data_IF_978546728129
#
_entry.id   IF_978546728129
#
_cell.length_a   1.000
_cell.length_b   1.000
_cell.length_c   1.000
_cell.angle_alpha   90.00
_cell.angle_beta   90.00
_cell.angle_gamma   90.00
#
_symmetry.space_group_name_H-M   'P 1'
#
loop_
_entity.id
_entity.type
_entity.pdbx_description
1 polymer ?
#
# COMPACT_ATOMS: atom_id res chain seq x y z
N UNK A 1 16.69 4.34 -10.32
CA UNK A 1 17.30 4.61 -9.21
C UNK A 1 18.17 5.70 -9.58
N UNK A 2 19.27 5.63 -10.94
CA UNK A 2 19.66 6.66 -11.38
C UNK A 2 19.17 7.94 -11.46
N UNK A 3 18.10 8.03 -12.21
CA UNK A 3 17.36 8.90 -12.58
C UNK A 3 16.90 10.04 -11.36
N UNK A 4 16.19 9.14 -10.47
CA UNK A 4 16.15 10.13 -8.87
C UNK A 4 17.37 10.41 -8.62
N UNK A 5 18.32 10.13 -8.38
CA UNK A 5 19.13 10.45 -7.95
C UNK A 5 20.19 11.54 -8.78
N UNK A 6 20.04 11.64 -9.38
CA UNK A 6 20.28 12.78 -10.58
C UNK A 6 19.74 13.86 -10.56
N UNK A 7 18.33 13.78 -9.83
CA UNK A 7 17.42 15.06 -9.68
C UNK A 7 17.13 15.69 -8.20
N UNK A 8 17.92 16.27 -7.73
CA UNK A 8 18.41 16.01 -6.24
C UNK A 8 16.96 16.30 -5.62
N UNK A 9 16.05 16.96 -6.12
CA UNK A 9 14.67 17.28 -5.66
C UNK A 9 14.04 16.07 -4.90
N UNK A 10 14.08 15.48 -6.52
CA UNK A 10 13.27 14.20 -6.68
C UNK A 10 13.80 13.00 -5.63
N UNK A 11 14.82 12.78 -5.30
CA UNK A 11 15.61 12.17 -4.52
C UNK A 11 15.09 12.42 -3.19
N UNK A 12 15.63 13.99 -2.50
CA UNK A 12 14.71 14.44 -1.07
C UNK A 12 13.68 13.90 -0.86
N UNK A 13 12.47 14.73 -2.26
CA UNK A 13 11.22 14.10 -1.55
C UNK A 13 10.90 12.20 -1.70
N UNK A 14 11.47 12.13 -2.19
CA UNK A 14 11.61 10.36 -2.42
C UNK A 14 11.95 9.80 -0.84
N UNK A 15 12.94 10.14 -0.39
CA UNK A 15 13.70 9.35 0.83
C UNK A 15 13.01 10.01 1.82
N UNK A 16 12.37 11.31 1.82
CA UNK A 16 11.43 12.16 3.08
C UNK A 16 10.32 11.43 2.94
N UNK A 17 9.72 10.70 2.07
CA UNK A 17 8.07 9.83 1.33
C UNK A 17 8.47 8.67 1.64
N UNK A 18 9.24 8.23 2.15
CA UNK A 18 9.77 6.32 2.68
C UNK A 18 9.94 6.74 4.34
N UNK A 19 10.43 7.65 4.87
CA UNK A 19 10.52 7.53 6.65
C UNK A 19 9.20 8.08 6.81
N UNK A 20 8.48 9.04 5.83
CA UNK A 20 6.82 9.45 5.74
C UNK A 20 5.71 7.87 5.93
N UNK A 21 5.95 7.20 5.41
CA UNK A 21 5.21 6.00 5.45
C UNK A 21 5.66 4.78 6.57
N UNK A 22 6.52 4.88 7.03
CA UNK A 22 6.95 3.98 7.83
C UNK A 22 5.65 4.02 9.36
N UNK A 23 5.04 5.22 9.77
CA UNK A 23 4.51 5.19 10.98
C UNK A 23 2.94 4.45 10.41
N UNK A 24 2.39 4.15 9.25
CA UNK A 24 1.33 3.76 8.98
C UNK A 24 1.77 1.99 8.86
N UNK A 25 2.99 1.51 8.59
CA UNK A 25 3.28 -0.05 8.89
C UNK A 25 3.43 -0.50 10.43
N UNK A 26 4.09 0.66 11.09
CA UNK A 26 3.81 0.61 12.09
C UNK A 26 2.66 0.10 13.50
N UNK A 27 1.56 1.08 13.00
CA UNK A 27 0.56 1.10 13.81
C UNK A 27 -0.42 0.23 13.51
N UNK A 28 0.10 -0.83 12.38
CA UNK A 28 -1.12 -1.93 12.33
C UNK A 28 -1.12 -3.23 13.15
N UNK A 29 0.70 -3.16 13.97
CA UNK A 29 0.59 -4.46 15.28
C UNK A 29 0.84 -2.95 16.12
N UNK A 30 1.27 -2.05 16.28
CA UNK A 30 1.51 -1.40 17.35
C UNK A 30 -0.26 -1.22 17.86
N UNK A 31 -1.07 -0.68 17.30
CA UNK A 31 -2.44 -0.56 17.78
C UNK A 31 -2.65 -1.81 18.37
N UNK A 32 -2.63 -2.78 17.62
CA UNK A 32 -3.34 -4.02 18.63
C UNK A 32 -2.47 -4.29 19.67
N UNK A 33 -1.54 -4.07 19.80
CA UNK A 33 -0.42 -4.60 21.08
C UNK A 33 -0.67 -3.41 22.22
N UNK A 34 -0.94 -2.27 21.71
CA UNK A 34 -1.44 -1.47 22.90
C UNK A 34 -2.55 -1.27 23.04
N UNK A 35 -4.03 -1.62 22.28
CA UNK A 35 -5.25 -2.11 22.66
C UNK A 35 -5.58 -3.34 23.30
N UNK A 36 -4.66 -4.41 23.10
CA UNK A 36 -4.56 -5.63 23.96
C UNK A 36 -4.16 -5.45 25.29
N UNK A 37 -2.59 -4.13 25.80
CA UNK A 37 -2.31 -4.04 26.89
C UNK A 37 -3.45 -2.92 27.52
N UNK A 38 -4.67 -2.39 27.27
CA UNK A 38 -5.38 -1.66 27.70
C UNK A 38 -6.86 -2.13 27.78
N UNK A 39 -7.19 -3.19 27.13
CA UNK A 39 -8.18 -3.94 27.42
C UNK A 39 -8.15 -5.50 27.75
N UNK A 40 -6.63 -5.32 28.23
CA UNK A 40 -6.79 -7.67 28.59
C UNK A 40 -7.58 -8.44 27.19
N UNK A 41 -7.95 -8.13 26.41
CA UNK A 41 -8.81 -8.77 25.42
C UNK A 41 -7.92 -8.50 23.78
N UNK A 42 -8.01 -9.66 23.23
CA UNK A 42 -7.43 -9.73 21.78
C UNK A 42 -8.43 -9.57 21.22
N UNK A 43 -9.26 -9.77 21.21
CA UNK A 43 -10.95 -9.54 20.35
C UNK A 43 -11.44 -7.80 20.30
N UNK A 44 -10.82 -7.18 21.43
CA UNK A 44 -11.18 -5.70 21.81
C UNK A 44 -10.16 -4.97 20.84
N UNK A 45 -8.75 -5.50 21.25
CA UNK A 45 -7.72 -4.95 19.91
C UNK A 45 -7.80 -5.49 18.75
N UNK A 46 -8.46 -6.12 18.32
CA UNK A 46 -8.63 -6.68 16.54
C UNK A 46 -9.37 -5.78 16.42
N UNK A 47 -10.33 -5.46 17.28
CA UNK A 47 -11.79 -4.63 16.48
C UNK A 47 -11.41 -2.65 16.46
N UNK A 48 -10.50 -2.66 17.28
CA UNK A 48 -9.52 -1.63 17.13
C UNK A 48 -9.03 -1.57 16.02
N UNK A 49 -7.76 -1.99 15.84
CA UNK A 49 -7.20 -2.18 14.74
C UNK A 49 -8.05 -2.40 13.30
N UNK A 50 -9.17 -3.09 13.53
CA UNK A 50 -9.86 -3.42 12.39
C UNK A 50 -10.56 -2.20 12.02
N UNK A 51 -10.89 -1.41 12.63
CA UNK A 51 -11.59 0.29 12.80
C UNK A 51 -10.91 0.82 12.38
N UNK A 52 -9.21 0.77 12.97
CA UNK A 52 -8.27 2.16 12.13
C UNK A 52 -8.26 1.66 10.04
N UNK A 53 -7.87 -0.07 10.59
CA UNK A 53 -7.59 -0.29 9.08
C UNK A 53 -8.98 0.33 7.62
N UNK A 54 -10.64 0.11 8.23
CA UNK A 54 -11.17 0.82 7.53
C UNK A 54 -11.63 1.98 7.16
N UNK A 55 -10.98 3.02 8.35
CA UNK A 55 -11.17 3.98 8.40
C UNK A 55 -10.09 5.07 7.33
N UNK A 56 -8.67 4.23 7.46
CA UNK A 56 -7.41 4.40 6.89
C UNK A 56 -7.73 4.52 5.07
N UNK A 57 -8.57 3.03 5.06
CA UNK A 57 -8.96 2.81 3.57
C UNK A 57 -9.61 3.95 3.21
N UNK A 58 -11.18 4.58 3.81
CA UNK A 58 -11.77 5.37 3.16
C UNK A 58 -11.26 6.96 3.42
N UNK A 59 -10.60 7.07 4.73
CA UNK A 59 -9.74 8.18 4.55
C UNK A 59 -8.75 8.90 3.73
N UNK A 60 -7.90 7.57 2.71
CA UNK A 60 -7.00 8.12 1.71
C UNK A 60 -7.51 8.52 0.87
N UNK A 61 -8.74 8.18 0.00
CA UNK A 61 -9.49 8.71 -1.03
C UNK A 61 -10.16 10.00 -1.00
N UNK A 62 -10.74 9.99 0.40
CA UNK A 62 -10.95 11.87 0.97
C UNK A 62 -9.91 12.59 0.87
N UNK A 63 -8.88 12.23 1.61
CA UNK A 63 -7.79 13.27 1.77
C UNK A 63 -6.80 13.45 0.72
N UNK A 64 -7.00 12.68 -0.46
CA UNK A 64 -6.57 12.43 -1.51
C UNK A 64 -7.61 13.44 -2.53
N UNK A 65 -8.55 13.45 -2.35
CA UNK A 65 -9.28 14.52 -2.83
C UNK A 65 -9.51 15.90 -2.69
N UNK A 66 -9.71 15.57 -1.01
CA UNK A 66 -9.04 17.40 -0.74
C UNK A 66 -7.52 17.75 -1.02
N UNK A 67 -6.41 17.41 -1.27
CA UNK A 67 -5.49 17.44 -1.93
C UNK A 67 -5.94 17.53 -2.98
N UNK A 68 -6.40 17.15 -3.68
CA UNK A 68 -6.99 17.59 -5.82
C UNK A 68 -7.65 19.11 -5.53
N UNK A 69 -7.85 19.32 -4.53
CA UNK A 69 -8.67 20.71 -4.73
C UNK A 69 -7.97 21.65 -3.74
N UNK A 70 -7.35 21.61 -2.83
CA UNK A 70 -6.60 22.78 -2.00
C UNK A 70 -4.81 22.50 -2.08
N UNK A 71 -4.14 21.68 -2.79
CA UNK A 71 -3.11 21.76 -2.75
C UNK A 71 -2.56 20.77 -1.47
N UNK A 72 -1.25 19.86 -1.87
CA UNK A 72 -0.63 19.10 -0.43
C UNK A 72 -0.34 19.56 0.60
N UNK A 73 0.14 21.00 1.12
CA UNK A 73 0.63 21.04 1.96
C UNK A 73 -0.58 21.33 3.05
N UNK A 74 -1.16 21.96 3.02
CA UNK A 74 -2.30 22.22 3.81
C UNK A 74 -2.91 21.54 4.53
N UNK A 75 -3.63 20.26 3.43
CA UNK A 75 -3.65 19.11 4.00
C UNK A 75 -3.30 18.06 4.29
N UNK A 76 -1.93 17.82 4.05
CA UNK A 76 -0.92 16.93 4.77
C UNK A 76 -0.70 17.17 6.11
N UNK A 77 -0.55 18.50 6.45
CA UNK A 77 -0.25 19.47 7.64
C UNK A 77 -1.31 19.21 8.59
N UNK A 78 -2.17 19.44 8.33
CA UNK A 78 -3.52 19.48 9.05
C UNK A 78 -3.77 18.06 9.04
N UNK A 79 -3.98 16.90 8.81
CA UNK A 79 -4.18 15.71 8.58
C UNK A 79 -3.21 15.06 9.81
N UNK A 80 -1.70 15.18 9.37
CA UNK A 80 -0.89 14.82 10.03
C UNK A 80 -0.87 15.42 11.61
N UNK A 81 -0.69 16.58 11.83
CA UNK A 81 -1.35 16.99 13.13
C UNK A 81 -2.65 16.39 13.74
N UNK A 82 -3.83 15.80 13.21
CA UNK A 82 -4.89 15.57 13.73
C UNK A 82 -4.41 13.81 14.33
N UNK A 83 -3.93 12.88 13.22
CA UNK A 83 -3.57 12.12 13.53
C UNK A 83 -2.52 11.93 14.59
N UNK A 84 -1.54 12.35 14.63
CA UNK A 84 -0.38 12.57 15.34
C UNK A 84 -1.35 13.43 17.07
N UNK A 85 -2.26 14.02 16.82
CA UNK A 85 -2.81 14.32 18.20
C UNK A 85 -3.30 12.75 18.73
N UNK A 86 -4.03 12.20 18.12
CA UNK A 86 -5.02 10.99 18.55
C UNK A 86 -3.93 9.85 18.53
N UNK A 87 -2.98 9.66 18.12
CA UNK A 87 -2.05 8.79 18.73
C UNK A 87 -1.20 9.36 19.66
N UNK A 88 -0.85 10.58 19.95
CA UNK A 88 -1.03 10.97 21.53
C UNK A 88 -1.83 10.40 22.69
N UNK A 89 -2.78 11.18 22.45
CA UNK A 89 -4.15 10.70 22.81
C UNK A 89 -4.09 9.21 23.65
N UNK A 90 -4.46 8.43 22.44
CA UNK A 90 -4.29 6.93 22.99
C UNK A 90 -2.69 6.51 23.27
N UNK A 91 -1.81 6.73 23.51
CA UNK A 91 -0.54 6.72 23.75
C UNK A 91 -0.68 6.63 25.69
N UNK A 92 -1.45 7.43 25.80
CA UNK A 92 -1.39 7.72 27.28
C UNK A 92 -2.97 7.59 27.76
N UNK A 93 -3.64 6.88 27.41
CA UNK A 93 -5.39 5.96 28.01
C UNK A 93 -4.45 5.10 28.96
N UNK A 94 -5.19 5.41 30.26
CA UNK A 94 -5.37 4.37 31.33
C UNK A 94 -5.66 2.20 31.01
N UNK A 95 -5.48 1.67 31.60
CA UNK A 95 -5.77 0.52 31.30
C UNK A 95 -7.30 0.23 32.09
N UNK A 96 -7.84 -0.28 31.49
CA UNK A 96 -8.98 -0.74 31.57
C UNK A 96 -10.47 0.85 30.54
N UNK A 97 -9.69 1.55 29.61
CA UNK A 97 -10.11 2.25 28.73
C UNK A 97 -11.24 1.42 28.02
N UNK A 98 -12.56 1.72 27.73
CA UNK A 98 -13.63 1.29 27.08
C UNK A 98 -13.03 0.50 25.90
N UNK A 99 -13.27 -0.25 25.33
CA UNK A 99 -12.80 -0.66 23.75
C UNK A 99 -13.78 0.53 22.63
N UNK A 100 -14.70 1.32 23.30
CA UNK A 100 -15.50 2.00 22.23
C UNK A 100 -14.85 3.54 22.27
N UNK A 101 -13.89 3.58 23.38
CA UNK A 101 -13.36 4.68 22.92
C UNK A 101 -11.99 4.70 21.96
N UNK A 102 -10.95 3.65 22.48
CA UNK A 102 -10.42 3.16 21.52
C UNK A 102 -10.21 2.88 19.90
N UNK A 103 -11.83 2.15 19.91
CA UNK A 103 -12.31 2.23 18.30
C UNK A 103 -12.55 3.64 17.56
N UNK A 104 -13.38 4.95 18.81
CA UNK A 104 -13.23 6.12 17.90
C UNK A 104 -11.98 6.87 17.24
N UNK A 105 -11.13 6.72 18.27
CA UNK A 105 -9.87 7.43 18.31
C UNK A 105 -8.95 6.67 17.09
N UNK A 106 -9.06 5.68 17.13
CA UNK A 106 -8.67 4.78 15.92
C UNK A 106 -8.95 4.77 14.69
N UNK A 107 -10.39 5.26 14.35
CA UNK A 107 -10.95 5.49 13.32
C UNK A 107 -10.80 6.65 13.15
N UNK A 108 -10.64 7.99 14.29
CA UNK A 108 -9.67 9.17 13.68
C UNK A 108 -8.46 8.99 13.24
N UNK A 109 -7.68 8.46 14.16
CA UNK A 109 -6.36 8.25 13.12
C UNK A 109 -6.54 7.96 11.66
N UNK A 110 -7.25 6.17 11.63
CA UNK A 110 -7.08 6.06 10.13
C UNK A 110 -7.78 7.24 9.33
N UNK A 111 -8.97 8.07 9.30
CA UNK A 111 -9.38 9.14 8.73
C UNK A 111 -8.29 10.10 8.49
N UNK A 112 -7.65 10.32 9.40
CA UNK A 112 -6.78 11.31 9.74
C UNK A 112 -5.14 11.30 9.10
N UNK A 113 -5.06 9.68 8.50
CA UNK A 113 -3.44 9.52 7.96
C UNK A 113 -3.10 9.84 6.74
N UNK A 114 -2.15 11.08 6.56
CA UNK A 114 -1.47 11.32 5.48
C UNK A 114 -1.57 10.41 4.26
N UNK A 115 -2.03 11.31 2.85
CA UNK A 115 -1.56 10.05 1.83
C UNK A 115 -0.65 10.62 1.34
N UNK A 116 0.52 10.07 2.05
CA UNK A 116 1.98 10.44 1.81
C UNK A 116 2.43 9.62 0.14
N UNK A 117 1.87 8.53 0.04
CA UNK A 117 2.17 7.54 -1.38
C UNK A 117 1.88 8.19 -2.45
N UNK A 118 0.04 8.39 -1.95
CA UNK A 118 -0.20 9.05 -3.75
C UNK A 118 0.43 10.61 -3.97
N UNK A 119 0.59 11.29 -2.41
CA UNK A 119 1.24 13.14 -3.03
C UNK A 119 2.72 12.37 -3.59
N UNK A 120 3.45 11.72 -2.95
CA UNK A 120 4.90 11.46 -4.15
C UNK A 120 4.68 10.75 -5.11
N UNK A 121 4.14 10.50 -6.05
CA UNK A 121 3.79 9.56 -7.02
C UNK A 121 2.97 10.97 -8.35
N UNK A 122 2.33 12.12 -7.48
CA UNK A 122 1.65 13.16 -8.53
C UNK A 122 3.10 14.04 -8.32
N UNK A 123 4.44 13.85 -8.21
CA UNK A 123 5.51 14.97 -8.00
C UNK A 123 6.18 14.28 -9.01
N UNK A 124 6.44 13.12 -9.13
CA UNK A 124 7.71 12.33 -10.03
C UNK A 124 7.32 12.67 -11.81
N UNK A 125 6.01 13.14 -12.13
CA UNK A 125 5.93 13.91 -13.40
C UNK A 125 6.70 15.01 -13.99
N UNK A 126 6.30 15.93 -12.94
CA UNK A 126 6.79 17.49 -12.73
C UNK A 126 8.47 17.20 -12.03
N UNK A 127 9.08 16.37 -11.35
CA UNK A 127 10.33 16.51 -11.24
C UNK A 127 11.23 15.66 -11.91
N UNK A 128 10.82 15.00 -12.79
CA UNK A 128 11.21 14.45 -13.30
C UNK A 128 11.02 14.24 -15.18
N UNK A 129 11.86 14.97 -15.88
CA UNK A 129 11.62 15.24 -17.71
C UNK A 129 11.54 13.90 -18.41
N UNK A 130 12.28 12.56 -18.04
CA UNK A 130 11.93 11.58 -19.09
C UNK A 130 10.83 10.77 -18.56
N UNK A 131 9.91 10.45 -19.20
CA UNK A 131 8.89 9.39 -18.96
C UNK A 131 9.65 8.33 -18.77
N UNK A 132 10.63 7.63 -18.68
CA UNK A 132 11.48 6.52 -18.54
C UNK A 132 11.68 6.64 -17.03
N UNK A 133 12.64 8.04 -17.07
CA UNK A 133 12.35 7.97 -15.66
C UNK A 133 11.53 8.30 -14.48
N UNK A 134 9.86 8.63 -15.06
CA UNK A 134 9.24 8.54 -14.38
C UNK A 134 9.04 7.26 -14.05
N UNK A 135 8.65 6.24 -15.20
CA UNK A 135 8.52 5.00 -14.47
C UNK A 135 9.31 4.23 -13.74
N UNK A 136 10.79 4.58 -13.71
CA UNK A 136 11.58 3.98 -12.99
C UNK A 136 10.93 4.66 -11.55
N UNK A 137 11.04 5.84 -11.31
CA UNK A 137 10.61 6.13 -10.13
C UNK A 137 9.34 5.73 -9.36
N UNK A 138 8.25 4.93 -10.18
CA UNK A 138 6.90 4.55 -9.60
C UNK A 138 7.81 3.07 -9.16
N UNK A 139 8.22 2.27 -10.04
CA UNK A 139 9.20 1.02 -9.31
C UNK A 139 9.87 1.03 -8.49
N UNK A 140 10.55 2.21 -8.64
CA UNK A 140 11.61 2.31 -7.06
C UNK A 140 10.67 2.65 -6.03
N UNK A 141 9.43 3.26 -6.19
CA UNK A 141 8.74 3.84 -4.87
C UNK A 141 7.42 2.42 -4.60
N UNK A 142 7.26 1.64 -5.09
CA UNK A 142 6.82 0.19 -5.12
C UNK A 142 7.87 -0.63 -4.03
N UNK A 143 9.31 -0.49 -4.88
CA UNK A 143 10.19 -1.07 -3.92
C UNK A 143 10.29 -0.26 -2.93
N UNK A 144 10.46 0.76 -2.62
CA UNK A 144 10.53 1.11 -1.20
C UNK A 144 9.15 1.21 -0.33
N UNK A 145 8.01 0.93 -0.43
CA UNK A 145 6.91 0.67 0.34
C UNK A 145 7.77 -0.79 1.11
N UNK A 146 7.92 -1.78 0.16
CA UNK A 146 7.94 -2.67 1.11
C UNK A 146 9.31 -2.78 1.98
N UNK A 147 10.41 -1.75 2.28
CA UNK A 147 11.36 -1.41 3.27
C UNK A 147 10.62 -0.74 4.32
N UNK A 148 9.16 -0.25 3.96
CA UNK A 148 8.27 0.22 5.01
C UNK A 148 7.53 -0.65 5.78
N UNK A 149 7.22 -1.94 5.18
CA UNK A 149 6.45 -2.80 5.38
C UNK A 149 7.41 -3.95 6.74
N UNK A 150 8.63 -3.99 5.72
CA UNK A 150 9.63 -5.07 6.58
C UNK A 150 10.00 -3.97 7.68
N UNK A 151 10.02 -3.08 7.83
CA UNK A 151 10.99 -2.14 9.24
C UNK A 151 9.58 -2.01 9.60
N UNK A 152 8.76 -1.72 9.72
CA UNK A 152 7.30 -0.84 10.52
C UNK A 152 6.77 -2.10 11.85
N UNK A 153 6.49 -3.31 11.46
CA UNK A 153 6.05 -4.12 12.44
C UNK A 153 7.78 -4.48 13.71
N UNK A 154 8.63 -4.69 13.35
CA UNK A 154 9.72 -4.98 14.02
C UNK A 154 10.50 -3.54 14.92
N UNK A 155 9.88 -2.61 14.16
CA UNK A 155 10.66 -1.26 15.15
C UNK A 155 8.90 -1.36 16.13
N UNK A 156 7.77 -1.20 15.79
CA UNK A 156 6.67 -1.33 17.05
C UNK A 156 7.31 -1.71 18.15
N UNK A 157 7.15 -3.14 17.45
CA UNK A 157 7.46 -4.07 18.97
C UNK A 157 8.79 -4.26 19.73
N UNK A 158 9.72 -3.79 19.23
CA UNK A 158 11.28 -3.00 19.89
C UNK A 158 10.92 -1.93 20.53
N UNK A 159 10.42 -0.86 20.36
CA UNK A 159 9.75 0.06 21.17
C UNK A 159 9.15 0.09 21.98
N UNK A 160 8.24 -0.86 21.91
CA UNK A 160 6.97 -1.43 22.82
C UNK A 160 7.40 -2.17 24.03
N UNK A 161 8.71 -2.63 23.50
CA UNK A 161 9.29 -3.56 24.97
C UNK A 161 10.53 -2.95 25.31
N UNK A 162 10.89 -1.94 24.66
CA UNK A 162 12.23 -1.31 25.14
C UNK A 162 11.98 0.32 25.84
N UNK A 163 10.39 0.81 26.03
CA UNK A 163 10.13 1.78 26.45
C UNK A 163 8.65 1.36 27.21
N UNK A 164 7.68 1.30 26.25
CA UNK A 164 6.00 1.01 26.67
C UNK A 164 5.08 1.00 25.19
N UNK A 165 4.46 0.04 25.17
CA UNK A 165 3.38 0.23 24.40
C UNK A 165 2.83 1.46 23.68
N UNK A 166 2.58 2.44 24.66
CA UNK A 166 1.86 3.58 24.54
C UNK A 166 3.20 4.66 23.79
N UNK A 167 4.34 4.61 24.59
CA UNK A 167 5.70 5.12 24.06
C UNK A 167 6.42 4.95 22.73
N UNK A 168 5.96 3.73 22.06
CA UNK A 168 5.71 3.23 20.54
C UNK A 168 5.16 3.92 19.90
N UNK A 169 3.79 3.94 20.30
CA UNK A 169 2.66 4.66 19.34
C UNK A 169 2.71 6.34 19.45
N UNK A 170 3.41 6.62 20.71
CA UNK A 170 3.51 8.43 20.50
C UNK A 170 5.13 8.59 20.34
N UNK A 171 5.83 7.40 19.28
CA UNK A 171 7.31 7.68 18.73
C UNK A 171 6.71 7.52 17.26
N UNK A 172 5.41 6.80 16.79
CA UNK A 172 4.82 6.69 15.94
C UNK A 172 4.37 8.41 15.38
N UNK A 173 3.12 8.37 16.29
CA UNK A 173 3.01 10.57 16.12
C UNK A 173 4.05 11.17 15.68
N UNK A 174 4.67 11.31 16.63
CA UNK A 174 5.83 12.13 16.16
C UNK A 174 6.69 12.46 14.96
N UNK A 175 7.22 10.73 14.74
CA UNK A 175 7.84 10.46 13.39
C UNK A 175 6.76 11.15 12.24
N UNK A 176 5.51 10.61 11.96
CA UNK A 176 4.65 10.90 10.69
C UNK A 176 4.53 12.64 11.15
N UNK A 177 4.03 13.00 12.12
CA UNK A 177 4.42 14.63 12.12
C UNK A 177 5.25 15.16 11.34
N UNK A 178 6.44 15.07 11.77
CA UNK A 178 8.03 15.24 11.93
C UNK A 178 8.16 15.08 10.31
N UNK A 179 7.83 13.83 9.84
CA UNK A 179 7.97 13.37 8.63
C UNK A 179 7.47 14.26 7.42
N UNK A 180 5.88 14.34 7.76
CA UNK A 180 5.10 14.76 6.96
C UNK A 180 4.83 16.07 6.87
N UNK A 181 5.65 16.77 7.80
CA UNK A 181 6.01 18.64 7.68
C UNK A 181 7.11 18.28 6.99
N UNK A 182 8.31 17.48 6.78
CA UNK A 182 9.66 17.85 6.21
C UNK A 182 8.94 17.17 4.91
N UNK A 183 8.31 16.23 4.28
CA UNK A 183 7.90 16.48 2.89
C UNK A 183 6.78 17.77 2.81
N UNK A 184 5.73 17.74 3.35
CA UNK A 184 4.88 19.49 2.97
C UNK A 184 5.60 20.77 2.80
N UNK A 185 7.09 20.62 3.08
CA UNK A 185 7.36 21.97 3.15
C UNK A 185 8.61 21.87 1.89
N UNK A 186 8.89 20.60 1.32
CA UNK A 186 10.14 20.87 0.19
C UNK A 186 8.95 21.34 -1.10
N UNK A 187 10.12 22.59 -1.62
CA UNK A 187 9.30 23.48 -2.78
C UNK A 187 8.56 22.37 -3.40
N UNK A 188 8.76 21.36 -3.82
CA UNK A 188 7.64 20.67 -5.44
C UNK A 188 6.40 20.06 -4.53
N UNK A 189 6.22 19.75 -3.05
CA UNK A 189 5.07 19.40 -2.69
C UNK A 189 4.31 21.40 -2.57
N UNK A 190 5.37 22.13 -2.02
CA UNK A 190 4.83 23.45 -1.68
C UNK A 190 4.14 24.42 -3.18
N UNK A 191 4.94 24.16 -4.51
CA UNK A 191 4.51 24.38 -5.34
C UNK A 191 3.60 23.54 -6.44
N UNK A 192 3.53 22.35 -6.03
CA UNK A 192 2.37 21.39 -7.02
C UNK A 192 0.71 22.43 -6.56
N UNK A 193 0.31 21.98 -8.00
CA UNK A 193 -0.88 22.56 -7.89
C UNK A 193 -1.83 21.46 -8.98
N UNK A 194 -2.78 21.07 -8.87
CA UNK A 194 -4.07 19.78 -9.68
C UNK A 194 -4.04 20.93 -11.10
N UNK A 195 -3.66 20.21 -11.65
CA UNK A 195 -4.40 20.49 -13.12
C UNK A 195 -5.67 21.40 -13.60
N UNK A 196 -5.92 22.15 -13.68
CA UNK A 196 -6.90 23.20 -14.03
C UNK A 196 -7.75 22.00 -15.07
N UNK A 197 -9.00 21.70 -14.25
CA UNK A 197 -10.02 20.91 -15.11
C UNK A 197 -10.82 21.94 -16.22
N UNK A 198 -10.35 21.44 -17.00
CA UNK A 198 -11.14 22.19 -18.46
C UNK A 198 -12.49 22.59 -18.19
N UNK A 199 -13.29 22.25 -17.48
CA UNK A 199 -14.81 22.04 -16.82
C UNK A 199 -15.11 22.11 -15.80
N UNK A 200 -16.43 22.00 -15.74
CA UNK A 200 -16.64 21.11 -13.83
C UNK A 200 -16.31 20.28 -13.77
N UNK A 201 -15.88 20.21 -11.89
CA UNK A 201 -14.70 18.90 -12.05
C UNK A 201 -15.59 17.62 -11.82
N UNK A 202 -15.34 16.45 -12.00
CA UNK A 202 -16.57 15.26 -12.29
C UNK A 202 -16.84 14.89 -10.79
N UNK A 203 -18.29 15.02 -10.98
CA UNK A 203 -19.26 14.87 -9.75
C UNK A 203 -18.61 13.27 -9.02
N UNK A 204 -18.44 12.55 -9.97
CA UNK A 204 -17.78 10.62 -9.31
C UNK A 204 -16.05 10.74 -9.07
N UNK A 205 -15.53 12.20 -9.19
CA UNK A 205 -13.72 12.27 -8.82
C UNK A 205 -13.32 11.13 -9.73
N UNK A 206 -11.52 10.27 -9.57
CA UNK A 206 -11.08 9.45 -9.87
C UNK A 206 -12.15 8.46 -10.46
N UNK A 207 -12.94 7.85 -10.23
CA UNK A 207 -14.14 6.76 -10.70
C UNK A 207 -14.82 6.92 -11.83
N UNK A 208 -15.13 8.11 -12.14
CA UNK A 208 -15.51 8.55 -12.99
C UNK A 208 -15.27 7.62 -14.35
N UNK A 209 -13.90 7.15 -14.52
CA UNK A 209 -13.34 6.69 -15.91
C UNK A 209 -13.25 5.80 -15.62
N UNK A 210 -13.72 4.82 -16.86
CA UNK A 210 -13.84 3.24 -16.72
C UNK A 210 -12.66 2.32 -16.58
N UNK A 211 -11.40 3.12 -16.83
CA UNK A 211 -9.77 2.56 -16.31
C UNK A 211 -10.06 2.64 -14.69
N UNK A 212 -9.87 3.87 -13.95
CA UNK A 212 -9.79 3.74 -12.69
C UNK A 212 -11.03 2.68 -12.13
N UNK A 213 -11.87 2.27 -12.54
CA UNK A 213 -13.21 1.72 -12.14
C UNK A 213 -12.24 -0.27 -12.41
N UNK A 214 -11.54 -0.16 -13.58
CA UNK A 214 -11.08 -1.50 -13.88
C UNK A 214 -9.57 -1.45 -12.94
N UNK A 215 -8.97 -0.52 -12.94
CA UNK A 215 -7.75 -0.79 -11.61
C UNK A 215 -7.94 -1.09 -10.76
N UNK A 216 -8.92 -0.25 -10.16
CA UNK A 216 -9.56 -1.07 -8.06
C UNK A 216 -10.15 -2.12 -8.52
N UNK A 217 -10.94 -2.69 -9.51
CA UNK A 217 -11.34 -4.25 -9.29
C UNK A 217 -10.03 -4.75 -9.47
N UNK A 218 -9.41 -4.56 -10.40
CA UNK A 218 -8.11 -5.81 -10.62
C UNK A 218 -7.27 -5.59 -9.26
N UNK A 219 -6.66 -4.30 -8.55
CA UNK A 219 -5.98 -4.31 -7.43
C UNK A 219 -6.87 -4.98 -6.11
N UNK A 220 -8.18 -5.17 -5.84
CA UNK A 220 -9.19 -5.66 -5.23
C UNK A 220 -8.50 -6.80 -5.55
N UNK A 221 -8.73 -7.61 -6.40
CA UNK A 221 -8.31 -8.99 -6.42
C UNK A 221 -6.73 -9.24 -6.20
N UNK A 222 -5.79 -8.66 -6.51
CA UNK A 222 -4.71 -8.58 -6.05
C UNK A 222 -4.63 -8.55 -4.39
N UNK A 223 -5.24 -7.51 -4.34
CA UNK A 223 -5.15 -7.48 -2.52
C UNK A 223 -5.96 -8.72 -2.26
N UNK A 224 -7.31 -9.09 -2.32
CA UNK A 224 -7.31 -10.82 -1.82
C UNK A 224 -6.37 -11.80 -2.16
N UNK A 225 -5.49 -12.12 -3.12
CA UNK A 225 -4.09 -12.47 -3.26
C UNK A 225 -3.26 -12.29 -2.25
N UNK A 226 -3.13 -11.24 -1.56
CA UNK A 226 -2.16 -11.30 -0.98
C UNK A 226 -2.36 -11.58 0.80
N UNK A 227 -3.84 -11.01 1.14
CA UNK A 227 -4.27 -11.58 2.39
C UNK A 227 -4.49 -12.79 2.14
N UNK A 228 -4.68 -13.47 1.31
CA UNK A 228 -4.56 -15.39 1.32
C UNK A 228 -3.09 -15.65 1.67
N UNK A 229 -2.05 -14.80 1.17
CA UNK A 229 -0.78 -15.63 0.83
C UNK A 229 -0.33 -15.25 2.59
N UNK A 230 -0.54 -14.19 2.82
CA UNK A 230 -0.22 -14.02 4.54
C UNK A 230 -0.70 -15.17 5.40
N UNK A 231 -2.01 -15.02 5.23
CA UNK A 231 -2.83 -15.92 5.88
C UNK A 231 -2.00 -18.06 5.92
N UNK A 232 -1.55 -18.03 4.30
CA UNK A 232 -1.32 -19.42 4.17
C UNK A 232 -0.07 -19.73 4.62
N UNK A 233 0.83 -18.89 4.38
CA UNK A 233 2.35 -19.04 5.02
C UNK A 233 2.32 -19.32 6.42
N UNK A 234 1.73 -18.14 7.35
CA UNK A 234 1.52 -18.25 8.92
C UNK A 234 0.73 -20.01 9.23
N UNK A 235 -0.31 -20.63 8.41
CA UNK A 235 -0.81 -21.84 8.20
C UNK A 235 0.24 -22.83 8.20
N UNK A 236 0.95 -22.74 7.11
CA UNK A 236 2.07 -23.66 6.38
C UNK A 236 3.09 -23.83 7.51
N UNK A 237 3.31 -22.70 7.94
CA UNK A 237 3.99 -22.16 8.68
C UNK A 237 4.08 -23.67 10.66
N UNK A 238 3.24 -22.92 10.79
CA UNK A 238 1.78 -23.60 11.67
C UNK A 238 1.88 -25.26 11.95
N UNK A 239 1.85 -25.74 10.27
CA UNK A 239 1.61 -27.31 10.05
C UNK A 239 3.39 -27.96 10.04
N UNK A 240 4.19 -27.14 9.66
CA UNK A 240 5.73 -27.92 9.60
C UNK A 240 6.00 -27.67 10.78
N UNK A 241 5.24 -27.56 11.99
CA UNK A 241 5.79 -27.35 13.25
C UNK A 241 6.31 -26.23 13.46
N UNK A 242 7.13 -25.14 13.08
CA UNK A 242 7.76 -23.74 12.92
C UNK A 242 6.62 -22.61 12.89
N UNK A 243 5.94 -22.40 13.75
CA UNK A 243 5.06 -21.14 13.78
C UNK A 243 6.27 -19.75 13.55
N UNK A 244 7.22 -19.79 14.08
CA UNK A 244 8.53 -18.71 14.26
C UNK A 244 8.40 -18.38 12.69
N UNK A 245 8.69 -19.68 11.92
CA UNK A 245 9.43 -19.12 10.52
C UNK A 245 8.43 -18.43 9.83
N UNK A 246 6.61 -18.18 9.73
CA UNK A 246 6.23 -16.98 9.68
C UNK A 246 6.77 -15.62 9.09
N UNK A 247 6.87 -15.20 10.30
CA UNK A 247 7.24 -13.52 9.69
C UNK A 247 8.99 -13.58 8.99
N UNK A 248 9.81 -14.84 9.08
CA UNK A 248 10.55 -14.88 8.40
C UNK A 248 10.43 -15.17 6.75
N UNK A 249 9.44 -15.73 6.53
CA UNK A 249 8.53 -16.30 5.41
C UNK A 249 8.37 -15.35 4.41
N UNK A 250 7.49 -14.29 5.25
CA UNK A 250 6.68 -13.03 4.67
C UNK A 250 7.93 -12.11 4.43
N UNK A 251 8.87 -11.85 5.24
CA UNK A 251 10.12 -10.99 5.20
C UNK A 251 10.86 -11.17 3.39
N UNK A 252 11.32 -12.65 3.13
CA UNK A 252 11.43 -13.05 1.97
C UNK A 252 10.40 -13.08 1.29
N UNK A 253 9.32 -12.93 1.03
CA UNK A 253 8.28 -12.75 -0.21
C UNK A 253 8.74 -10.87 -0.17
N UNK A 254 8.65 -10.09 0.91
CA UNK A 254 8.85 -8.59 0.66
C UNK A 254 10.25 -8.48 0.32
N UNK A 255 11.34 -9.54 0.31
CA UNK A 255 12.72 -9.11 -0.28
C UNK A 255 12.48 -9.48 -1.94
N UNK A 256 11.85 -10.87 -2.18
CA UNK A 256 11.67 -10.78 -3.49
C UNK A 256 10.70 -9.31 -4.57
N UNK A 257 9.83 -8.84 -3.61
CA UNK A 257 8.92 -7.34 -4.23
C UNK A 257 10.42 -6.78 -4.24
N UNK A 258 10.94 -6.41 -2.98
CA UNK A 258 12.19 -5.00 -3.53
C UNK A 258 12.90 -5.67 -4.53
N UNK A 259 13.28 -6.59 -4.57
CA UNK A 259 14.77 -7.33 -5.80
C UNK A 259 13.78 -6.85 -7.18
N UNK A 260 12.62 -7.36 -7.41
CA UNK A 260 11.67 -7.63 -8.65
C UNK A 260 11.57 -5.96 -9.28
N UNK A 261 11.14 -5.27 -7.91
CA UNK A 261 10.98 -3.47 -8.21
C UNK A 261 12.26 -2.84 -8.88
N UNK A 262 13.68 -3.24 -7.74
CA UNK A 262 14.81 -2.86 -8.33
C UNK A 262 15.31 -3.11 -9.81
N UNK A 263 15.11 -4.26 -10.43
CA UNK A 263 14.93 -4.74 -11.83
C UNK A 263 14.28 -4.10 -12.69
N UNK A 264 13.25 -4.04 -12.21
CA UNK A 264 12.16 -2.95 -13.05
C UNK A 264 12.67 -1.53 -13.31
N UNK A 265 13.19 -0.91 -11.95
CA UNK A 265 13.51 0.44 -12.45
C UNK A 265 14.64 0.02 -12.84
N UNK A 266 15.71 -0.77 -12.51
CA UNK A 266 17.18 -0.33 -14.00
C UNK A 266 16.47 -0.30 -15.36
N UNK A 267 15.61 -1.94 -15.71
CA UNK A 267 15.05 -1.81 -16.69
C UNK A 267 13.99 -0.97 -17.49
N UNK A 268 13.95 0.34 -16.91
CA UNK A 268 12.68 1.49 -17.67
C UNK A 268 11.61 1.39 -16.85
N UNK A 269 11.27 1.15 -16.10
CA UNK A 269 10.47 0.84 -15.31
C UNK A 269 9.39 -0.25 -15.31
N UNK A 270 9.84 -1.27 -16.09
CA UNK A 270 8.91 -2.15 -16.06
C UNK A 270 7.80 -2.30 -17.46
N UNK A 271 6.53 -3.15 -17.24
CA UNK A 271 5.97 -3.50 -18.18
C UNK A 271 5.23 -1.89 -18.60
N UNK A 272 4.66 -1.79 -19.86
CA UNK A 272 3.40 -0.89 -20.33
C UNK A 272 2.01 -1.41 -20.89
N UNK A 273 0.91 -0.19 -20.70
CA UNK A 273 -0.12 -0.52 -20.64
C UNK A 273 -0.82 -1.78 -20.40
N UNK A 274 -2.19 -2.41 -21.11
CA UNK A 274 -3.17 -3.31 -20.77
C UNK A 274 -1.82 -4.35 -20.42
N UNK A 275 -1.35 -5.10 -22.24
CA UNK A 275 -1.08 -5.93 -22.31
C UNK A 275 0.65 -6.22 -21.43
N UNK A 276 1.09 -5.12 -20.93
CA UNK A 276 2.24 -5.36 -19.86
C UNK A 276 1.59 -5.75 -18.77
N UNK A 277 0.37 -4.78 -18.05
CA UNK A 277 -0.35 -5.17 -16.99
C UNK A 277 -0.62 -6.63 -17.28
N UNK A 278 -0.92 -7.24 -18.14
CA UNK A 278 -1.28 -8.69 -18.07
C UNK A 278 -0.22 -9.64 -17.62
N UNK A 279 0.65 -8.97 -18.15
CA UNK A 279 2.19 -9.96 -18.91
C UNK A 279 2.46 -10.23 -16.96
N UNK A 280 2.61 -8.99 -16.25
CA UNK A 280 2.88 -8.90 -14.79
C UNK A 280 1.78 -9.69 -13.88
N UNK A 281 0.72 -9.22 -13.99
CA UNK A 281 -0.24 -10.37 -13.24
C UNK A 281 -0.18 -11.85 -13.56
N UNK A 282 0.08 -12.22 -14.88
CA UNK A 282 0.48 -13.61 -15.35
C UNK A 282 1.75 -14.30 -14.36
N UNK A 283 2.91 -13.14 -14.30
CA UNK A 283 3.92 -13.96 -13.52
C UNK A 283 3.35 -13.75 -12.11
N UNK A 284 2.34 -12.90 -11.57
CA UNK A 284 2.31 -12.98 -10.41
C UNK A 284 2.00 -13.79 -10.01
N UNK A 285 0.48 -14.10 -10.38
CA UNK A 285 -0.57 -15.07 -10.52
C UNK A 285 0.76 -16.39 -10.39
N UNK A 286 1.11 -16.95 -11.47
CA UNK A 286 2.08 -18.32 -11.49
C UNK A 286 3.05 -18.22 -10.58
N UNK A 287 3.44 -17.59 -10.16
CA UNK A 287 4.72 -17.45 -8.66
C UNK A 287 3.83 -17.51 -7.80
N UNK A 288 2.49 -17.57 -7.10
CA UNK A 288 1.57 -17.58 -6.06
C UNK A 288 1.18 -18.87 -6.36
N UNK A 289 0.68 -19.09 -7.44
CA UNK A 289 0.06 -20.73 -7.69
C UNK A 289 1.34 -21.66 -7.08
N UNK A 290 2.45 -21.39 -7.98
CA UNK A 290 3.70 -22.47 -7.22
C UNK A 290 3.60 -22.89 -5.48
N UNK A 291 3.03 -21.61 -4.87
CA UNK A 291 3.50 -21.98 -3.28
C UNK A 291 2.65 -23.13 -3.04
N UNK A 292 1.58 -23.13 -3.91
CA UNK A 292 0.68 -24.61 -3.63
C UNK A 292 1.62 -26.12 -3.35
N UNK A 293 2.72 -26.13 -4.14
CA UNK A 293 3.46 -27.33 -4.73
C UNK A 293 4.84 -27.32 -3.42
N UNK A 294 5.29 -26.09 -2.85
CA UNK A 294 6.01 -25.39 -2.32
C UNK A 294 5.42 -26.03 -0.66
N UNK A 295 4.55 -25.87 -0.47
CA UNK A 295 3.71 -25.54 0.93
C UNK A 295 3.71 -26.85 2.00
N UNK A 296 4.33 -27.98 0.99
CA UNK A 296 4.59 -29.24 2.37
C UNK A 296 6.63 -28.73 3.04
N UNK A 297 7.18 -27.80 2.78
CA UNK A 297 8.43 -27.43 2.82
C UNK A 297 8.71 -26.24 3.00
N UNK A 298 9.66 -25.74 4.54
CA UNK A 298 9.92 -24.29 4.28
C UNK A 298 10.94 -23.78 3.41
N UNK A 299 12.09 -24.84 3.40
CA UNK A 299 12.95 -24.40 2.26
C UNK A 299 12.24 -23.80 0.81
N UNK A 300 11.37 -25.25 0.46
CA UNK A 300 11.08 -24.90 -0.69
C UNK A 300 9.83 -23.75 -1.22
N UNK A 301 9.34 -23.46 0.37
CA UNK A 301 8.59 -22.20 0.11
C UNK A 301 9.33 -20.94 0.32
N UNK A 302 10.49 -21.08 0.99
CA UNK A 302 11.23 -19.42 1.22
C UNK A 302 11.67 -19.43 -0.60
N UNK A 303 11.89 -20.57 -1.37
CA UNK A 303 12.99 -20.15 -2.44
C UNK A 303 11.16 -19.98 -3.73
N UNK A 304 10.24 -19.97 -3.09
CA UNK A 304 8.85 -20.27 -3.86
C UNK A 304 8.65 -18.50 -3.64
N UNK A 305 8.84 -18.16 -2.49
CA UNK A 305 8.24 -17.06 -1.77
C UNK A 305 8.97 -15.38 -2.15
N UNK A 306 10.44 -15.73 -2.27
CA UNK A 306 11.45 -15.04 -3.25
C UNK A 306 11.10 -14.78 -4.51
N UNK A 307 10.72 -16.12 -5.22
CA UNK A 307 9.93 -16.25 -6.92
C UNK A 307 8.84 -15.51 -7.16
N UNK A 308 7.82 -15.04 -6.05
CA UNK A 308 6.52 -15.12 -6.19
C UNK A 308 6.96 -13.56 -5.78
N UNK A 309 7.19 -13.17 -4.75
CA UNK A 309 7.76 -11.32 -4.39
C UNK A 309 7.98 -11.02 -5.57
N UNK A 310 9.15 -11.06 -6.73
CA UNK A 310 9.68 -10.65 -7.58
C UNK A 310 8.54 -9.65 -8.18
N UNK A 311 7.43 -10.35 -8.45
CA UNK A 311 6.51 -9.64 -9.18
C UNK A 311 5.47 -8.45 -9.07
N UNK A 312 5.63 -8.53 -7.49
CA UNK A 312 4.37 -7.66 -6.74
C UNK A 312 5.05 -5.92 -7.25
N UNK A 313 6.27 -5.58 -6.86
CA UNK A 313 6.29 -4.20 -7.04
C UNK A 313 6.70 -3.50 -8.53
N UNK A 314 6.62 -4.47 -9.53
CA UNK A 314 6.36 -4.34 -11.03
C UNK A 314 5.26 -3.88 -11.61
N UNK A 315 4.07 -4.84 -10.98
CA UNK A 315 3.25 -5.09 -10.58
C UNK A 315 2.25 -3.35 -10.50
N UNK A 316 2.47 -3.17 -9.29
CA UNK A 316 2.76 -1.77 -8.78
C UNK A 316 2.98 -0.58 -10.07
N UNK A 317 4.17 -0.98 -10.22
CA UNK A 317 4.67 0.28 -10.75
C UNK A 317 4.07 0.00 -12.54
N UNK A 318 3.53 -0.60 -13.16
CA UNK A 318 2.90 -0.71 -13.93
C UNK A 318 1.28 0.24 -13.81
N UNK A 319 0.17 -0.30 -13.19
CA UNK A 319 -0.59 -0.15 -12.52
C UNK A 319 -0.13 1.65 -12.22
N UNK A 320 0.71 2.21 -11.43
CA UNK A 320 0.64 3.65 -11.08
C UNK A 320 1.03 4.37 -12.77
N UNK A 321 1.97 3.82 -13.63
CA UNK A 321 1.92 4.42 -15.06
C UNK A 321 0.69 4.79 -15.92
N UNK A 322 -0.22 3.20 -15.38
CA UNK A 322 -2.09 3.83 -16.07
C UNK A 322 -2.59 4.71 -14.76
N UNK A 323 -2.88 5.09 -14.44
CA UNK A 323 -3.19 6.27 -13.38
C UNK A 323 -3.05 7.27 -13.97
N UNK A 324 -1.35 7.48 -14.03
CA UNK A 324 -0.48 9.12 -14.23
C UNK A 324 -1.95 9.16 -15.74
N UNK A 325 -1.54 7.96 -16.39
CA UNK A 325 -2.31 8.27 -18.03
C UNK A 325 -3.63 8.62 -18.28
N UNK A 326 -4.41 7.95 -16.87
CA UNK A 326 -5.75 7.61 -17.13
C UNK A 326 -6.64 8.47 -16.16
N UNK A 327 -6.04 8.95 -14.96
CA UNK A 327 -6.66 9.60 -14.09
C UNK A 327 -7.43 10.85 -14.55
N UNK A 328 -9.09 11.56 -14.31
CA UNK A 328 -9.25 12.54 -14.63
C UNK A 328 -8.49 13.51 -14.19
N UNK A 329 -8.45 14.87 -15.51
CA UNK A 329 -7.49 16.26 -14.63
C UNK A 329 -7.94 16.48 -12.81
N UNK A 330 -7.15 16.87 -12.52
CA UNK A 330 -7.95 17.44 -11.12
C UNK A 330 -7.75 15.77 -9.59
N UNK A 331 -8.02 15.02 -10.16
CA UNK A 331 -8.21 13.89 -9.38
C UNK A 331 -7.18 12.68 -9.18
N UNK A 332 -5.91 13.26 -9.79
CA UNK A 332 -4.19 12.24 -9.67
C UNK A 332 -4.21 12.04 -8.41
N UNK A 333 -4.48 12.68 -7.19
CA UNK A 333 -4.13 12.11 -5.79
C UNK A 333 -5.48 11.02 -5.36
N UNK A 334 -6.38 11.25 -5.50
CA UNK A 334 -7.64 10.18 -5.20
C UNK A 334 -8.13 9.32 -6.38
N UNK A 335 -7.28 9.47 -7.00
CA UNK A 335 -6.61 8.25 -7.86
C UNK A 335 -6.06 7.22 -7.54
N UNK A 336 -4.83 7.79 -6.51
CA UNK A 336 -3.43 6.97 -6.19
C UNK A 336 -3.94 6.14 -4.75
N UNK A 337 -4.78 7.14 -4.23
CA UNK A 337 -5.52 6.97 -2.77
C UNK A 337 -5.88 5.46 -3.01
N UNK A 338 -7.22 5.77 -3.44
CA UNK A 338 -7.93 4.46 -4.48
C UNK A 338 -7.29 3.18 -4.58
N UNK A 339 -6.43 3.13 -5.28
CA UNK A 339 -5.35 1.46 -5.25
C UNK A 339 -5.19 1.16 -3.92
N UNK A 340 -4.55 2.14 -2.55
CA UNK A 340 -4.53 1.80 -1.36
C UNK A 340 -5.32 1.52 -1.10
N UNK A 341 -7.30 1.52 -1.14
CA UNK A 341 -7.95 1.19 -0.24
C UNK A 341 -8.38 -0.14 -1.29
N UNK A 342 -8.62 -0.63 -2.33
CA UNK A 342 -8.80 -1.43 -2.86
C UNK A 342 -7.77 -2.68 -2.32
N UNK A 343 -6.39 -2.64 -2.56
CA UNK A 343 -5.70 -3.51 -1.71
C UNK A 343 -6.16 -4.05 -0.79
N UNK A 344 -6.29 -2.99 0.65
CA UNK A 344 -6.64 -3.20 1.36
C UNK A 344 -8.05 -3.74 1.66
N UNK A 345 -9.09 -3.40 1.17
CA UNK A 345 -10.34 -4.19 1.13
C UNK A 345 -10.40 -5.62 0.56
N UNK A 346 -9.58 -5.51 -0.36
CA UNK A 346 -9.04 -7.00 -1.03
C UNK A 346 -8.17 -7.80 -0.02
N UNK A 347 -7.17 -7.26 0.53
CA UNK A 347 -6.23 -8.26 1.50
C UNK A 347 -7.45 -8.94 2.81
N UNK A 348 -8.30 -7.75 3.61
CA UNK A 348 -9.21 -7.94 4.81
C UNK A 348 -10.04 -9.44 4.12
N UNK A 349 -10.56 -9.48 2.83
CA UNK A 349 -11.61 -10.05 2.44
C UNK A 349 -10.71 -11.45 2.05
N UNK A 350 -9.29 -11.32 1.37
CA UNK A 350 -8.50 -12.33 1.25
C UNK A 350 -8.37 -13.74 2.48
N UNK A 351 -7.97 -12.47 3.51
CA UNK A 351 -7.23 -13.02 4.61
C UNK A 351 -8.81 -13.55 5.50
N UNK A 352 -9.66 -13.69 5.48
CA UNK A 352 -10.73 -13.84 6.03
C UNK A 352 -11.39 -15.10 5.28
N UNK A 353 -11.21 -15.28 4.44
CA UNK A 353 -11.70 -16.76 3.24
C UNK A 353 -10.34 -17.14 3.35
N UNK A 354 -9.31 -16.77 3.09
CA UNK A 354 -8.22 -18.17 3.44
C UNK A 354 -7.99 -18.80 4.90
N UNK A 355 -8.44 -17.45 5.84
CA UNK A 355 -8.03 -18.16 7.18
C UNK A 355 -9.70 -19.25 7.45
N UNK A 356 -10.22 -19.53 6.83
CA UNK A 356 -11.67 -20.58 6.75
C UNK A 356 -11.24 -21.74 5.64
N UNK A 357 -10.46 -21.32 4.83
CA UNK A 357 -10.06 -22.50 3.84
C UNK A 357 -8.83 -22.96 4.87
N UNK A 358 -7.56 -22.42 5.18
CA UNK A 358 -6.62 -23.03 6.01
C UNK A 358 -7.29 -23.92 7.31
N UNK A 359 -8.16 -23.63 7.81
CA UNK A 359 -9.32 -24.43 8.92
C UNK A 359 -9.63 -25.29 8.69
N UNK A 360 -10.25 -25.54 7.67
CA UNK A 360 -11.06 -26.49 6.73
C UNK A 360 -10.12 -27.32 5.38
N UNK A 361 -9.59 -26.78 4.85
CA UNK A 361 -8.35 -28.07 3.73
C UNK A 361 -6.90 -27.60 3.38
N UNK A 362 -7.23 -26.99 4.94
CA UNK A 362 -5.12 -26.63 5.23
C UNK A 362 -4.81 -25.35 4.33
N UNK A 363 -3.23 -25.56 4.64
CA UNK A 363 -2.56 -24.17 3.68
C UNK A 363 -2.50 -23.90 2.32
N UNK A 364 -2.68 -25.32 1.75
CA UNK A 364 -2.81 -25.57 0.05
C UNK A 364 -4.34 -25.08 -0.24
N UNK A 365 -5.34 -25.06 0.06
CA UNK A 365 -6.45 -24.41 0.12
C UNK A 365 -6.01 -23.10 -0.14
N UNK A 366 -5.65 -22.56 1.51
CA UNK A 366 -5.49 -21.01 0.71
C UNK A 366 -4.36 -20.44 -0.35
N UNK A 367 -3.47 -21.07 -0.46
CA UNK A 367 -2.85 -20.83 -1.19
C UNK A 367 -3.01 -20.64 -3.23
N UNK A 368 -4.01 -21.48 -3.31
CA UNK A 368 -4.81 -21.97 -3.90
C UNK A 368 -6.11 -20.29 -4.19
N UNK A 369 -6.20 -20.43 -3.18
CA UNK A 369 -6.96 -19.45 -3.44
C UNK A 369 -6.50 -17.91 -3.77
N UNK A 370 -5.03 -17.60 -3.46
CA UNK A 370 -3.77 -16.42 -4.23
C UNK A 370 -4.19 -16.42 -5.49
N UNK A 371 -3.65 -17.86 -5.58
CA UNK A 371 -3.73 -17.95 -6.83
C UNK A 371 -4.95 -17.79 -8.11
N UNK A 372 -6.37 -18.24 -7.27
CA UNK A 372 -7.24 -17.82 -8.29
C UNK A 372 -7.49 -16.38 -7.99
N UNK A 373 -7.33 -15.34 -7.30
CA UNK A 373 -7.01 -14.19 -6.82
C UNK A 373 -6.92 -13.59 -7.85
N UNK A 374 -5.66 -14.14 -7.85
CA UNK A 374 -4.56 -13.55 -9.40
C UNK A 374 -4.95 -13.79 -10.45
N UNK A 375 -5.48 -14.94 -11.00
CA UNK A 375 -6.04 -15.28 -12.24
C UNK A 375 -7.58 -14.18 -12.56
N UNK A 376 -8.18 -14.30 -11.60
CA UNK A 376 -9.35 -13.06 -11.64
C UNK A 376 -9.04 -12.22 -12.03
N UNK A 377 -7.95 -11.27 -11.42
CA UNK A 377 -7.00 -10.23 -11.40
C UNK A 377 -6.49 -9.79 -13.43
N UNK A 378 -5.73 -11.24 -13.48
CA UNK A 378 -5.83 -11.24 -14.85
C UNK A 378 -7.00 -11.56 -16.23
N UNK A 379 -7.57 -11.92 -15.98
CA UNK A 379 -8.75 -12.09 -16.92
C UNK A 379 -9.53 -10.81 -16.97
N UNK A 380 -9.84 -9.90 -16.07
CA UNK A 380 -10.23 -8.60 -15.54
C UNK A 380 -9.56 -7.46 -16.80
N UNK A 381 -8.28 -7.60 -16.12
CA UNK A 381 -7.33 -6.66 -17.18
C UNK A 381 -7.70 -7.27 -18.37
N UNK A 382 -7.78 -8.67 -19.08
CA UNK A 382 -7.77 -8.79 -20.24
C UNK A 382 -9.33 -8.57 -21.14
N UNK A 383 -10.24 -9.15 -20.20
CA UNK A 383 -11.69 -8.56 -20.73
C UNK A 383 -12.04 -6.90 -20.97
N UNK A 384 -10.75 -5.86 -19.97
CA UNK A 384 -11.38 -4.43 -19.84
C UNK A 384 -10.11 -3.86 -20.40
N UNK A 385 -9.29 -4.39 -21.57
CA UNK A 385 -8.29 -3.93 -22.19
C UNK A 385 -8.37 -3.12 -22.31
N UNK A 386 -9.45 -2.67 -23.21
CA UNK A 386 -9.83 -1.19 -23.38
C UNK A 386 -9.86 -0.29 -22.87
N UNK A 387 -10.46 -0.67 -21.93
CA UNK A 387 -10.66 0.50 -20.95
C UNK A 387 -9.38 1.18 -20.46
N UNK A 388 -8.22 0.45 -20.42
CA UNK A 388 -6.76 0.96 -20.05
C UNK A 388 -5.98 1.00 -20.91
N UNK A 389 -6.59 1.12 -22.41
CA UNK A 389 -6.04 2.10 -23.31
C UNK A 389 -6.23 3.66 -23.62
N UNK A 390 -4.97 3.85 -23.12
CA UNK A 390 -4.84 5.79 -23.66
C UNK A 390 -5.40 5.87 -24.56
N UNK A 391 -6.42 6.64 -24.91
CA UNK A 391 -6.35 7.40 -26.25
C UNK A 391 -5.45 8.08 -26.61
N UNK A 392 -4.98 7.40 -27.42
CA UNK A 392 -3.78 8.38 -28.20
C UNK A 392 -4.33 9.40 -28.81
N UNK A 393 -3.92 10.74 -28.48
CA UNK A 393 -4.79 12.11 -28.92
C UNK A 393 -3.80 12.12 -30.26
N UNK A 394 -5.02 12.12 -31.10
CA UNK A 394 -4.50 12.22 -32.87
C UNK A 394 -3.58 13.63 -32.47
N UNK A 395 -2.21 13.81 -33.53
CA UNK A 395 -1.88 14.20 -33.64
C UNK A 395 -2.56 15.51 -33.86
N UNK A 396 -2.48 17.20 -33.47
CA UNK A 396 -3.21 18.49 -33.53
C UNK A 396 -2.89 17.68 -34.96
N UNK A 397 -3.84 18.15 -36.45
CA UNK A 397 -3.60 18.16 -37.75
C UNK A 397 -2.85 19.78 -37.56
N UNK A 398 -1.56 20.10 -38.17
CA UNK A 398 -1.04 21.22 -38.19
C UNK A 398 -1.59 21.51 -39.49
#
# INVERSE_FOLDING_TARGET
MSAIASAPGAFRVFAISIVARLPVTMLSIGLLVHAQHLTGSFTAAGVVTGAYGVSLGAGGPLLGKLVDRRGQTAVLVASAGVAALLLGAVAVMPVGTSPAVLVALACGIGLAEPPIGACVRTLFPGLLDDPAAVRAAYAADASASELTWIAGPPLALGLGAAWSTGGALAFAGVVLLASTLAFALQPASRAWRPEPAAGPRPRGGSLQTPAMRTLVMVLLAVGVLFGAVEVAVTAAADALGSTAAAGPLLGVWGAGSLAGGLLASRLGGGARGPAGLALVLVALTVGHLALTAAAGSLIALTAALLVAGAAIAPTYATVYGIVDAAAPAGTVTEAFAWLGTAIAIGAAAGSAAAGSLADHAGPVAAFALAGAAGAVAVVLTLARATTLSTPQLAPAAA
#
